data_IF_676144536200
#
_entry.id   IF_676144536200
#
_cell.length_a   1.000
_cell.length_b   1.000
_cell.length_c   1.000
_cell.angle_alpha   90.00
_cell.angle_beta   90.00
_cell.angle_gamma   90.00
#
_symmetry.space_group_name_H-M   'P 1'
#
loop_
_entity.id
_entity.type
_entity.pdbx_description
1 polymer ?
#
# COMPACT_ATOMS: atom_id res chain seq x y z
N UNK A 1 8.88 17.17 40.49
CA UNK A 1 7.90 16.11 41.41
C UNK A 1 7.20 14.85 40.18
N UNK A 2 7.64 13.70 40.00
CA UNK A 2 6.48 13.12 38.92
C UNK A 2 5.14 12.78 39.43
N UNK A 3 4.32 13.12 38.53
CA UNK A 3 3.20 12.87 38.45
C UNK A 3 2.73 11.53 38.20
N UNK A 4 2.66 10.51 38.80
CA UNK A 4 1.91 9.36 39.16
C UNK A 4 0.89 9.53 37.96
N UNK A 5 0.44 9.19 36.91
CA UNK A 5 -0.80 9.51 36.36
C UNK A 5 -1.16 7.33 37.13
N UNK A 6 -2.55 8.01 37.55
CA UNK A 6 -3.29 6.49 37.51
C UNK A 6 -3.74 6.22 36.52
N UNK A 7 -3.04 5.49 35.36
CA UNK A 7 -3.56 4.36 34.58
C UNK A 7 -4.44 3.36 34.67
N UNK A 8 -5.07 2.96 35.63
CA UNK A 8 -6.20 2.08 35.84
C UNK A 8 -5.30 0.55 35.86
N UNK A 9 -6.43 -0.51 35.76
CA UNK A 9 -5.73 -1.88 35.68
C UNK A 9 -5.38 -2.26 34.61
N UNK A 10 -4.59 -3.10 34.17
CA UNK A 10 -3.89 -3.24 32.94
C UNK A 10 -5.22 -4.47 32.02
N UNK A 11 -5.88 -4.60 32.43
CA UNK A 11 -7.26 -5.64 32.61
C UNK A 11 -8.42 -4.83 32.35
N UNK A 12 -8.29 -3.83 32.13
CA UNK A 12 -9.20 -2.56 31.68
C UNK A 12 -9.36 -2.95 30.39
N UNK A 13 -10.45 -3.69 29.29
CA UNK A 13 -10.64 -3.70 28.37
C UNK A 13 -11.03 -2.18 28.04
N UNK A 14 -12.02 -1.57 28.08
CA UNK A 14 -12.66 -0.56 27.56
C UNK A 14 -11.19 0.44 27.01
N UNK A 15 -9.96 0.38 27.74
CA UNK A 15 -9.19 1.61 27.23
C UNK A 15 -8.80 0.58 25.42
N UNK A 16 -9.16 -0.46 24.98
CA UNK A 16 -9.07 -0.92 23.76
C UNK A 16 -10.31 -0.62 22.98
N UNK A 17 -10.86 0.23 23.17
CA UNK A 17 -12.19 0.89 22.39
C UNK A 17 -12.20 1.81 21.67
N UNK A 18 -10.92 2.68 22.90
CA UNK A 18 -10.88 3.80 22.23
C UNK A 18 -9.55 4.23 21.50
N UNK A 19 -9.61 4.30 20.10
CA UNK A 19 -8.25 4.36 18.83
C UNK A 19 -7.83 6.22 19.01
N UNK A 20 -6.61 6.26 19.24
CA UNK A 20 -6.34 7.67 19.13
C UNK A 20 -5.83 7.66 17.59
N UNK A 21 -5.41 8.89 17.10
CA UNK A 21 -4.89 9.12 15.79
C UNK A 21 -3.49 8.15 15.89
N UNK A 22 -2.72 8.23 16.75
CA UNK A 22 -1.45 7.43 16.68
C UNK A 22 -1.70 5.96 16.61
N UNK A 23 -2.51 5.76 17.35
CA UNK A 23 -2.74 4.31 17.41
C UNK A 23 -3.31 3.44 15.87
N UNK A 24 -3.87 4.46 15.61
CA UNK A 24 -4.32 4.11 13.52
C UNK A 24 -3.18 3.83 13.05
N UNK A 25 -2.50 5.24 12.83
CA UNK A 25 -1.60 5.30 12.22
C UNK A 25 -0.12 4.05 12.46
N UNK A 26 -0.34 3.44 13.57
CA UNK A 26 0.63 2.60 14.07
C UNK A 26 -0.02 1.32 12.96
N UNK A 27 -1.26 1.09 13.56
CA UNK A 27 -2.10 -0.18 12.98
C UNK A 27 -1.67 -0.13 11.39
N UNK A 28 -2.16 0.46 10.45
CA UNK A 28 -2.18 0.46 9.44
C UNK A 28 -1.01 0.65 8.76
N UNK A 29 0.01 1.13 9.56
CA UNK A 29 1.99 1.22 8.83
C UNK A 29 2.05 -0.29 8.75
N UNK A 30 2.09 -1.16 9.69
CA UNK A 30 2.36 -2.36 9.92
C UNK A 30 1.42 -3.21 8.85
N UNK A 31 0.10 -2.80 8.76
CA UNK A 31 -0.69 -3.80 7.96
C UNK A 31 -0.46 -3.01 6.49
N UNK A 32 -0.20 -2.15 5.96
CA UNK A 32 0.04 -2.39 5.03
C UNK A 32 2.03 -2.45 4.41
N UNK A 33 2.32 -2.29 5.22
CA UNK A 33 4.32 -3.26 5.36
C UNK A 33 4.07 -4.50 5.17
N UNK A 34 2.82 -5.41 6.00
CA UNK A 34 2.90 -6.96 5.38
C UNK A 34 2.29 -7.19 3.96
N UNK A 35 0.92 -6.04 3.58
CA UNK A 35 0.46 -6.10 2.23
C UNK A 35 1.46 -5.97 1.45
N UNK A 36 2.59 -4.95 1.32
CA UNK A 36 3.84 -4.99 0.22
C UNK A 36 4.49 -5.87 0.39
N UNK A 37 4.67 -6.67 1.41
CA UNK A 37 6.09 -7.53 1.59
C UNK A 37 5.29 -8.61 0.89
N UNK A 38 3.83 -8.69 1.07
CA UNK A 38 3.40 -10.28 0.64
C UNK A 38 3.07 -9.99 -1.36
N UNK A 39 2.84 -8.31 -1.92
CA UNK A 39 3.09 -8.06 -3.18
C UNK A 39 4.50 -8.02 -3.85
N UNK A 40 5.20 -7.84 -2.97
CA UNK A 40 6.99 -8.25 -3.39
C UNK A 40 6.91 -9.51 -3.91
N UNK A 41 6.89 -10.85 -3.61
CA UNK A 41 6.82 -11.86 -3.38
C UNK A 41 6.01 -12.17 -4.93
N UNK A 42 5.05 -11.63 -5.00
CA UNK A 42 4.17 -11.67 -6.62
C UNK A 42 4.30 -10.91 -7.75
N UNK A 43 5.75 -9.49 -7.23
CA UNK A 43 6.15 -9.20 -8.08
C UNK A 43 7.35 -9.47 -8.89
N UNK A 44 8.19 -10.30 -7.78
CA UNK A 44 9.37 -10.60 -8.39
C UNK A 44 8.96 -11.96 -9.23
N UNK A 45 7.62 -12.80 -8.75
CA UNK A 45 7.63 -13.46 -9.72
C UNK A 45 6.87 -13.10 -11.34
N UNK A 46 6.03 -12.14 -11.32
CA UNK A 46 6.13 -11.75 -12.33
C UNK A 46 6.73 -10.99 -13.62
N UNK A 47 8.07 -10.26 -12.80
CA UNK A 47 9.11 -9.63 -12.88
C UNK A 47 10.01 -10.26 -13.60
N UNK A 48 9.88 -11.73 -13.21
CA UNK A 48 10.98 -12.64 -13.32
C UNK A 48 10.93 -12.97 -14.84
N UNK A 49 8.92 -13.19 -15.56
CA UNK A 49 8.96 -13.57 -16.60
C UNK A 49 9.64 -12.66 -17.87
N UNK A 50 10.43 -11.29 -17.19
CA UNK A 50 10.89 -10.58 -18.27
C UNK A 50 11.88 -10.85 -18.68
N UNK A 51 12.98 -11.77 -17.78
CA UNK A 51 14.01 -12.35 -18.26
C UNK A 51 13.98 -13.21 -19.53
N UNK A 52 13.01 -14.01 -19.36
CA UNK A 52 12.32 -15.09 -20.51
C UNK A 52 12.06 -14.29 -21.81
N UNK A 53 11.44 -13.29 -21.51
CA UNK A 53 10.98 -12.25 -22.60
C UNK A 53 12.48 -11.49 -23.10
N UNK A 54 13.53 -11.53 -22.21
CA UNK A 54 14.55 -10.46 -23.05
C UNK A 54 15.67 -11.47 -23.96
N UNK A 55 15.30 -12.86 -23.36
CA UNK A 55 15.96 -13.98 -24.17
C UNK A 55 15.07 -14.58 -25.19
N UNK A 56 14.37 -13.95 -25.52
CA UNK A 56 13.29 -13.89 -26.81
C UNK A 56 12.18 -15.44 -26.56
N UNK A 57 12.09 -15.63 -25.30
CA UNK A 57 10.77 -16.48 -25.30
C UNK A 57 9.22 -16.16 -24.91
N UNK A 58 8.75 -16.83 -26.25
CA UNK A 58 7.21 -16.38 -26.07
C UNK A 58 6.37 -17.62 -26.07
N UNK A 59 5.42 -17.20 -26.03
CA UNK A 59 3.93 -17.91 -25.71
C UNK A 59 3.10 -18.26 -26.36
N UNK A 60 2.19 -18.49 -26.88
CA UNK A 60 0.92 -18.79 -27.78
C UNK A 60 -0.63 -17.99 -27.44
N UNK A 61 -0.58 -16.56 -27.82
CA UNK A 61 -1.80 -16.24 -27.03
C UNK A 61 -2.99 -15.92 -28.59
N UNK A 62 -3.75 -16.06 -28.26
CA UNK A 62 -5.03 -16.47 -29.76
C UNK A 62 -4.43 -16.84 -30.98
N UNK A 63 -3.73 -17.78 -31.10
CA UNK A 63 -2.79 -18.06 -32.03
C UNK A 63 -1.35 -17.47 -32.78
N UNK A 64 -0.91 -16.17 -31.88
CA UNK A 64 -0.32 -15.52 -32.34
C UNK A 64 1.14 -15.66 -31.43
N UNK A 65 1.97 -15.76 -31.49
CA UNK A 65 3.15 -16.04 -30.79
C UNK A 65 3.61 -14.39 -29.80
N UNK A 66 3.69 -14.47 -28.69
CA UNK A 66 3.53 -13.22 -28.04
C UNK A 66 4.81 -13.49 -27.54
N UNK A 67 5.62 -12.31 -26.74
CA UNK A 67 6.75 -12.24 -25.52
C UNK A 67 6.14 -12.96 -24.34
N UNK A 68 6.46 -14.00 -23.48
CA UNK A 68 5.95 -14.10 -22.29
C UNK A 68 6.35 -13.16 -21.46
N UNK A 69 6.13 -12.19 -21.15
CA UNK A 69 6.14 -11.08 -20.26
C UNK A 69 5.15 -10.26 -20.40
N UNK A 70 5.07 -9.75 -21.95
CA UNK A 70 4.29 -9.49 -22.67
C UNK A 70 2.55 -10.09 -22.61
N UNK A 71 2.71 -10.83 -22.34
CA UNK A 71 2.09 -12.21 -22.35
C UNK A 71 1.04 -12.00 -20.61
N UNK A 72 1.92 -12.48 -19.90
CA UNK A 72 1.55 -12.42 -18.52
C UNK A 72 1.32 -11.13 -18.27
N UNK A 73 1.66 -9.92 -18.27
CA UNK A 73 1.24 -8.89 -17.90
C UNK A 73 -0.38 -8.33 -18.61
N UNK A 74 -0.23 -8.72 -19.82
CA UNK A 74 -2.06 -8.53 -20.46
C UNK A 74 -2.70 -9.88 -19.96
N UNK A 75 -2.44 -10.62 -19.89
CA UNK A 75 -3.41 -11.99 -18.91
C UNK A 75 -3.55 -11.23 -17.32
N UNK A 76 -2.92 -10.78 -16.98
CA UNK A 76 -3.76 -10.44 -15.38
C UNK A 76 -4.38 -9.01 -15.47
N UNK A 77 -3.29 -7.64 -16.79
CA UNK A 77 -4.27 -6.79 -16.75
C UNK A 77 -5.67 -7.42 -17.27
N UNK A 78 -6.10 -7.33 -17.95
CA UNK A 78 -6.99 -8.16 -18.85
C UNK A 78 -8.37 -8.94 -17.07
N UNK A 79 -7.64 -9.10 -16.11
CA UNK A 79 -8.30 -9.10 -14.54
C UNK A 79 -8.94 -8.19 -14.09
N UNK A 80 -10.40 -7.61 -13.83
CA UNK A 80 -11.17 -6.52 -13.03
C UNK A 80 -10.53 -6.92 -11.67
N UNK A 81 -10.41 -7.82 -11.27
CA UNK A 81 -9.90 -7.78 -9.86
C UNK A 81 -8.51 -7.10 -9.49
N UNK A 82 -7.51 -7.49 -10.43
CA UNK A 82 -6.19 -7.01 -10.10
C UNK A 82 -6.19 -5.86 -10.58
N UNK A 83 -7.21 -5.16 -11.66
CA UNK A 83 -7.06 -3.95 -12.07
C UNK A 83 -7.30 -2.98 -10.42
N UNK A 84 -8.20 -3.54 -9.40
CA UNK A 84 -8.73 -2.79 -8.62
C UNK A 84 -7.51 -2.84 -7.63
N UNK A 85 -7.26 -4.30 -7.22
CA UNK A 85 -5.43 -4.13 -6.89
C UNK A 85 -4.16 -3.62 -6.74
N UNK A 86 -4.50 -2.91 -7.93
CA UNK A 86 -3.32 -2.24 -8.15
C UNK A 86 -3.41 -0.81 -7.90
N UNK A 87 -5.03 -0.50 -7.95
CA UNK A 87 -5.36 1.29 -7.12
C UNK A 87 -5.47 0.53 -5.89
N UNK A 88 -5.81 -0.49 -5.31
CA UNK A 88 -5.42 -0.33 -3.77
C UNK A 88 -4.09 -0.58 -3.36
N UNK A 89 -3.01 -1.32 -4.17
CA UNK A 89 -1.76 -1.25 -3.91
C UNK A 89 -1.24 -0.10 -4.22
N UNK A 90 -1.34 1.03 -4.57
CA UNK A 90 -0.51 2.37 -4.48
C UNK A 90 -1.88 3.25 -3.40
N UNK A 91 -2.48 2.95 -3.24
CA UNK A 91 -3.23 3.33 -1.91
C UNK A 91 -1.66 2.97 -0.42
N UNK A 92 -1.96 1.73 -0.56
CA UNK A 92 -1.04 1.75 0.07
C UNK A 92 0.05 1.34 0.37
N UNK A 93 1.17 1.55 -1.04
CA UNK A 93 2.15 2.39 -1.20
C UNK A 93 2.40 3.97 -0.81
N UNK A 94 1.48 4.44 -1.45
CA UNK A 94 1.42 5.95 -0.65
C UNK A 94 1.57 6.35 0.45
N UNK A 95 0.47 5.42 1.14
CA UNK A 95 0.27 5.59 2.84
C UNK A 95 1.42 5.01 3.57
N UNK A 96 1.58 3.75 3.37
CA UNK A 96 2.84 3.11 3.92
C UNK A 96 4.54 4.25 4.23
N UNK A 97 4.50 5.03 2.73
CA UNK A 97 5.39 5.56 2.70
C UNK A 97 5.58 7.20 3.32
N UNK A 98 4.45 7.90 3.03
CA UNK A 98 4.22 9.26 3.69
C UNK A 98 4.09 9.03 5.34
N UNK A 99 3.34 7.76 5.79
CA UNK A 99 3.30 7.63 7.32
C UNK A 99 4.98 6.97 8.20
N UNK A 100 5.85 6.54 6.54
CA UNK A 100 7.09 6.18 7.41
C UNK A 100 7.51 7.45 7.42
N UNK A 101 7.57 8.46 6.30
CA UNK A 101 8.38 9.64 6.71
C UNK A 101 7.57 10.57 7.37
N UNK A 102 6.51 10.35 8.16
CA UNK A 102 6.09 11.08 9.51
C UNK A 102 6.97 10.81 10.71
N UNK A 103 7.11 9.11 10.74
CA UNK A 103 7.53 8.34 11.69
C UNK A 103 8.94 8.66 11.79
N UNK A 104 9.95 8.80 10.83
CA UNK A 104 11.26 9.38 10.16
C UNK A 104 11.22 10.62 11.01
N UNK A 105 10.47 11.46 10.51
CA UNK A 105 10.43 12.98 10.89
C UNK A 105 10.36 13.48 12.70
N UNK A 106 9.49 12.22 13.04
CA UNK A 106 9.18 12.09 15.12
C UNK A 106 10.37 11.82 15.38
N UNK A 107 11.41 10.62 14.67
CA UNK A 107 12.28 10.43 15.04
C UNK A 107 13.46 11.39 15.11
N UNK A 108 13.60 12.13 14.41
CA UNK A 108 14.36 13.31 14.58
C UNK A 108 14.32 13.91 14.98
N UNK A 109 12.73 14.75 16.09
CA UNK A 109 12.58 15.74 16.94
C UNK A 109 11.91 16.44 16.37
N UNK A 110 11.35 16.01 14.70
CA UNK A 110 10.70 17.04 14.14
C UNK A 110 9.33 16.89 13.92
N UNK A 111 8.29 18.05 14.40
CA UNK A 111 6.57 17.85 14.45
C UNK A 111 5.91 17.22 15.48
N UNK A 112 6.83 17.14 16.48
CA UNK A 112 6.05 16.28 18.05
C UNK A 112 5.04 16.69 18.26
N UNK A 113 4.43 17.98 17.92
CA UNK A 113 3.43 18.86 18.47
C UNK A 113 2.14 18.42 17.69
N UNK A 114 2.31 18.10 16.35
CA UNK A 114 1.16 18.06 14.85
C UNK A 114 1.27 16.63 14.38
N UNK A 115 1.73 15.64 15.44
CA UNK A 115 1.21 14.18 14.85
C UNK A 115 0.11 14.22 14.79
N UNK A 116 -1.28 14.64 15.30
CA UNK A 116 -2.36 13.81 14.54
C UNK A 116 -3.18 14.36 13.57
N UNK A 117 -1.97 15.97 13.43
CA UNK A 117 -2.52 16.56 11.74
C UNK A 117 -1.86 16.36 10.69
N UNK A 118 -0.74 15.66 11.17
CA UNK A 118 0.37 15.07 9.81
C UNK A 118 -0.20 13.66 9.17
N UNK A 119 -0.60 12.83 10.17
CA UNK A 119 -1.73 11.52 10.23
C UNK A 119 -2.67 11.96 9.39
N UNK A 120 -3.64 12.78 9.60
CA UNK A 120 -4.86 13.08 8.74
C UNK A 120 -4.21 13.77 7.51
N UNK A 121 -3.12 14.37 7.48
CA UNK A 121 -2.86 14.90 6.51
C UNK A 121 -2.05 13.94 5.21
N UNK A 122 -1.43 12.75 6.04
CA UNK A 122 -1.00 11.55 5.16
C UNK A 122 -2.59 11.02 4.94
N UNK A 123 -3.73 10.61 5.17
CA UNK A 123 -4.71 9.94 5.27
C UNK A 123 -5.47 10.95 4.08
N UNK A 124 -5.56 11.52 4.05
CA UNK A 124 -6.48 12.87 2.63
C UNK A 124 -5.26 13.01 2.02
N UNK A 125 -4.43 13.16 1.73
CA UNK A 125 -3.49 13.09 0.58
C UNK A 125 -3.10 11.81 -0.15
N UNK A 126 -3.47 10.36 0.77
CA UNK A 126 -3.09 9.23 0.11
C UNK A 126 -4.77 9.03 -0.59
N UNK A 127 -5.91 9.51 0.03
CA UNK A 127 -6.60 9.16 -0.82
C UNK A 127 -7.36 9.66 -1.71
N UNK A 128 -6.88 11.52 -1.94
CA UNK A 128 -6.89 11.97 -2.85
C UNK A 128 -6.19 11.77 -4.29
N UNK A 129 -4.70 11.02 -4.10
CA UNK A 129 -3.94 10.51 -4.81
C UNK A 129 -4.46 9.33 -5.76
N UNK A 130 -5.26 8.30 -4.43
CA UNK A 130 -5.73 7.28 -5.02
C UNK A 130 -7.35 7.36 -6.02
N UNK A 131 -8.06 8.51 -5.82
CA UNK A 131 -8.71 8.76 -6.25
C UNK A 131 -8.44 9.46 -7.77
N UNK A 132 -7.68 10.13 -7.59
CA UNK A 132 -7.04 11.15 -9.08
C UNK A 132 -6.39 9.89 -9.89
N UNK A 133 -6.00 8.45 -9.08
CA UNK A 133 -5.11 7.36 -10.37
C UNK A 133 -5.93 6.89 -11.32
N UNK A 134 -7.93 6.58 -10.14
CA UNK A 134 -8.83 5.63 -10.77
C UNK A 134 -8.78 6.07 -12.42
N UNK A 135 -8.51 7.03 -13.06
CA UNK A 135 -9.00 6.72 -14.41
C UNK A 135 -7.79 6.47 -15.28
N UNK A 136 -6.52 6.75 -14.68
CA UNK A 136 -5.03 5.68 -15.51
C UNK A 136 -5.13 4.41 -15.24
N UNK A 137 -5.78 3.59 -14.09
CA UNK A 137 -5.61 2.02 -13.82
C UNK A 137 -7.12 1.75 -14.71
N UNK A 138 -8.26 2.18 -14.53
CA UNK A 138 -9.28 1.65 -15.15
C UNK A 138 -9.71 2.18 -16.56
N UNK A 139 -8.78 3.11 -17.01
CA UNK A 139 -8.67 3.01 -18.51
C UNK A 139 -8.24 2.20 -19.58
N UNK A 140 -9.68 1.41 -20.42
CA UNK A 140 -9.57 0.52 -21.36
C UNK A 140 -10.42 -0.76 -20.81
N UNK A 141 -10.36 -0.86 -19.73
CA UNK A 141 -12.13 -1.68 -19.30
C UNK A 141 -13.29 -1.28 -19.46
N UNK A 142 -13.61 -2.30 -20.75
CA UNK A 142 -15.13 -2.21 -21.45
C UNK A 142 -15.86 -2.95 -20.25
N UNK A 143 -16.63 -2.88 -19.43
CA UNK A 143 -18.22 -3.40 -19.34
C UNK A 143 -18.47 -4.40 -20.30
#
# INVERSE_FOLDING_TARGET
>A
MSQSYNRGLVEDFGRWKEFSAGMWAWIFHKFTGWVLIGYLFTHIAVLSTSIGGAQGETTMVDGEAVNVYTATLQGLEGLFLVRLLEVGLLAVAVFHILNGIRLLMVDLGVGLEAQDKSFYASLVLTGAITVASVPTFLAGVSL
#
